data_IF_963033332466
#
_entry.id   IF_963033332466
#
_cell.length_a   1.000
_cell.length_b   1.000
_cell.length_c   1.000
_cell.angle_alpha   90.00
_cell.angle_beta   90.00
_cell.angle_gamma   90.00
#
_symmetry.space_group_name_H-M   'P 1'
#
loop_
_entity.id
_entity.type
_entity.pdbx_description
1 polymer ?
#
# COMPACT_ATOMS: atom_id res chain seq x y z
N UNK A 1 -33.82 10.89 -8.65
CA UNK A 1 -32.74 11.08 -9.43
C UNK A 1 -32.76 10.94 -10.82
N UNK A 2 -31.61 11.66 -11.69
CA UNK A 2 -31.90 12.25 -13.13
C UNK A 2 -31.28 10.81 -14.09
N UNK A 3 -31.51 11.01 -15.02
CA UNK A 3 -30.70 9.97 -16.12
C UNK A 3 -29.87 10.13 -16.38
N UNK A 4 -29.08 11.24 -16.28
CA UNK A 4 -27.74 11.59 -16.48
C UNK A 4 -26.95 10.81 -15.21
N UNK A 5 -27.14 11.04 -14.06
CA UNK A 5 -27.11 10.28 -12.93
C UNK A 5 -26.68 8.99 -12.88
N UNK A 6 -27.77 8.25 -13.25
CA UNK A 6 -27.98 6.94 -13.37
C UNK A 6 -27.22 6.63 -14.59
N UNK A 7 -27.04 7.12 -15.48
CA UNK A 7 -26.01 6.55 -16.95
C UNK A 7 -24.54 6.73 -16.25
N UNK A 8 -24.17 7.61 -15.67
CA UNK A 8 -22.60 7.69 -15.50
C UNK A 8 -22.71 6.90 -14.00
N UNK A 9 -23.30 6.39 -13.26
CA UNK A 9 -23.40 6.03 -12.15
C UNK A 9 -23.22 3.99 -12.62
N UNK A 10 -23.68 3.74 -13.71
CA UNK A 10 -23.80 2.75 -14.67
C UNK A 10 -22.36 2.23 -14.98
N UNK A 11 -22.13 3.68 -15.86
CA UNK A 11 -20.61 3.60 -16.76
C UNK A 11 -19.42 3.07 -15.57
N UNK A 12 -19.56 3.55 -14.52
CA UNK A 12 -18.56 3.78 -13.27
C UNK A 12 -18.85 2.60 -12.98
N UNK A 13 -20.06 1.90 -12.62
CA UNK A 13 -20.06 0.47 -12.21
C UNK A 13 -19.14 -0.98 -12.73
N UNK A 14 -19.48 -0.57 -14.41
CA UNK A 14 -18.85 -1.44 -15.09
C UNK A 14 -17.61 -1.28 -14.79
N UNK A 15 -16.93 -0.17 -14.89
CA UNK A 15 -15.37 -0.17 -14.68
C UNK A 15 -15.07 -0.44 -13.57
N UNK A 16 -15.93 -0.60 -12.05
CA UNK A 16 -15.68 -1.45 -11.10
C UNK A 16 -15.91 -2.67 -11.30
N UNK A 17 -17.18 -3.31 -11.96
CA UNK A 17 -16.76 -4.63 -11.93
C UNK A 17 -15.75 -5.39 -12.83
N UNK A 18 -15.12 -4.53 -13.64
CA UNK A 18 -14.00 -4.82 -15.27
C UNK A 18 -12.56 -5.15 -13.92
N UNK A 19 -12.58 -4.06 -13.15
CA UNK A 19 -11.24 -3.63 -12.12
C UNK A 19 -11.34 -4.73 -10.97
N UNK A 20 -12.53 -5.66 -10.72
CA UNK A 20 -12.36 -6.92 -10.21
C UNK A 20 -11.63 -7.87 -10.50
N UNK A 21 -11.62 -8.20 -12.01
CA UNK A 21 -10.89 -9.00 -12.19
C UNK A 21 -9.95 -8.82 -13.31
N UNK A 22 -9.78 -7.57 -13.79
CA UNK A 22 -8.42 -6.73 -14.48
C UNK A 22 -6.95 -7.21 -13.85
N UNK A 23 -6.01 -7.79 -14.37
CA UNK A 23 -4.51 -8.02 -14.72
C UNK A 23 -4.14 -6.65 -14.67
N UNK A 24 -2.92 -6.28 -13.89
CA UNK A 24 -2.27 -4.96 -13.53
C UNK A 24 -2.32 -4.52 -14.79
N UNK A 25 -1.57 -6.04 -15.95
CA UNK A 25 -1.02 -5.09 -17.49
C UNK A 25 -2.05 -4.60 -18.06
N UNK A 26 -3.70 -4.82 -17.90
CA UNK A 26 -4.66 -4.60 -18.46
C UNK A 26 -5.52 -3.45 -18.09
N UNK A 27 -5.15 -3.05 -16.67
CA UNK A 27 -5.12 -1.91 -16.04
C UNK A 27 -4.18 -0.47 -16.52
N UNK A 28 -3.04 -0.84 -16.37
CA UNK A 28 -1.98 0.27 -17.15
C UNK A 28 -2.20 -0.06 -18.35
N UNK A 29 -2.72 -0.81 -19.24
CA UNK A 29 -2.86 -0.32 -20.58
C UNK A 29 -4.16 0.27 -20.50
N UNK A 30 -4.82 0.10 -20.08
CA UNK A 30 -6.63 0.72 -20.25
C UNK A 30 -6.63 2.19 -19.95
N UNK A 31 -5.68 2.72 -18.61
CA UNK A 31 -4.96 3.60 -18.64
C UNK A 31 -4.35 4.65 -19.40
N UNK A 32 -3.39 4.05 -20.43
CA UNK A 32 -2.56 4.80 -21.20
C UNK A 32 -3.26 5.42 -22.82
N UNK A 33 -4.56 4.41 -22.44
CA UNK A 33 -5.23 4.50 -23.72
C UNK A 33 -6.71 5.26 -23.47
N UNK A 34 -7.41 5.35 -22.28
CA UNK A 34 -8.24 5.94 -21.52
C UNK A 34 -8.28 7.62 -22.13
N UNK A 35 -9.55 8.22 -22.64
CA UNK A 35 -9.91 9.48 -22.43
C UNK A 35 -9.86 10.15 -20.92
N UNK A 36 -9.85 11.39 -21.30
CA UNK A 36 -9.88 11.96 -19.45
C UNK A 36 -10.81 11.90 -18.64
N UNK A 37 -11.96 11.46 -19.23
CA UNK A 37 -13.34 11.09 -18.27
C UNK A 37 -13.29 9.48 -17.92
N UNK A 38 -12.68 8.49 -19.14
CA UNK A 38 -12.49 6.92 -18.77
C UNK A 38 -11.52 6.97 -17.66
N UNK A 39 -10.36 7.68 -17.84
CA UNK A 39 -9.07 8.11 -17.15
C UNK A 39 -9.67 8.00 -15.45
N UNK A 40 -10.49 9.68 -14.92
CA UNK A 40 -10.86 9.32 -14.28
C UNK A 40 -11.70 8.48 -13.39
N UNK A 41 -12.62 7.80 -13.94
CA UNK A 41 -13.54 6.85 -13.36
C UNK A 41 -12.36 6.00 -13.01
N UNK A 42 -12.22 5.40 -14.01
CA UNK A 42 -10.52 4.03 -13.80
C UNK A 42 -9.96 4.63 -12.65
N UNK A 43 -9.53 5.72 -12.56
CA UNK A 43 -8.50 6.38 -10.97
C UNK A 43 -9.06 5.83 -9.72
N UNK A 44 -10.24 7.01 -9.80
CA UNK A 44 -11.57 6.68 -8.75
C UNK A 44 -11.74 5.01 -8.40
N UNK A 45 -12.02 4.51 -9.37
CA UNK A 45 -12.31 2.94 -9.44
C UNK A 45 -10.99 2.18 -8.95
N UNK A 46 -9.75 2.56 -9.13
CA UNK A 46 -8.70 1.99 -8.70
C UNK A 46 -8.70 2.00 -7.20
N UNK A 47 -8.80 3.52 -6.47
CA UNK A 47 -8.36 4.16 -5.56
C UNK A 47 -9.64 3.18 -4.60
N UNK A 48 -10.78 3.00 -4.81
CA UNK A 48 -12.27 2.19 -4.13
C UNK A 48 -11.39 1.04 -4.04
N UNK A 49 -11.01 0.20 -4.71
CA UNK A 49 -10.54 -1.06 -4.50
C UNK A 49 -9.67 -1.65 -3.86
N UNK A 50 -8.31 -0.50 -4.04
CA UNK A 50 -7.19 0.15 -3.04
C UNK A 50 -7.25 -0.12 -1.39
N UNK A 51 -8.68 0.22 -1.44
CA UNK A 51 -8.92 0.43 -0.31
C UNK A 51 -10.04 -0.63 0.37
N UNK A 52 -10.55 -1.76 -0.68
CA UNK A 52 -11.42 -2.72 -0.22
C UNK A 52 -11.01 -3.93 -0.99
N UNK A 53 -11.02 -4.50 -2.16
CA UNK A 53 -10.86 -5.72 -2.33
C UNK A 53 -9.62 -6.06 -3.01
N UNK A 54 -8.82 -5.17 -3.58
CA UNK A 54 -7.38 -5.20 -4.23
C UNK A 54 -6.32 -4.52 -3.39
N UNK A 55 -5.98 -4.09 -2.02
CA UNK A 55 -5.11 -3.72 -2.36
C UNK A 55 -4.10 -3.73 -2.43
N UNK A 56 -3.87 -4.97 -2.77
CA UNK A 56 -2.31 -4.94 -3.33
C UNK A 56 -1.77 -4.05 -4.54
N UNK A 57 -2.99 -3.80 -5.13
CA UNK A 57 -2.35 -2.42 -6.54
C UNK A 57 -2.00 -1.38 -6.29
N UNK A 58 -2.00 -0.86 -4.43
CA UNK A 58 -0.93 0.07 -3.80
C UNK A 58 0.57 0.22 -4.16
N UNK A 59 1.08 -1.25 -5.00
CA UNK A 59 1.98 -1.56 -5.03
C UNK A 59 2.72 -1.24 -6.36
N UNK A 60 1.33 -0.97 -7.42
CA UNK A 60 1.82 -1.06 -8.86
C UNK A 60 0.77 0.65 -9.47
N UNK A 61 0.64 0.83 -8.61
CA UNK A 61 -0.01 3.14 -8.61
C UNK A 61 -0.18 3.45 -7.42
N UNK A 62 1.02 3.47 -6.84
CA UNK A 62 1.31 4.24 -5.53
C UNK A 62 0.93 5.75 -5.73
N UNK A 63 1.14 6.44 -6.74
CA UNK A 63 0.28 7.69 -6.91
C UNK A 63 -0.82 7.77 -6.83
N UNK A 64 -1.83 6.78 -6.62
CA UNK A 64 -3.68 6.83 -6.46
C UNK A 64 -3.31 6.44 -5.26
N UNK A 65 -2.80 6.20 -4.31
CA UNK A 65 -3.23 5.83 -2.66
C UNK A 65 -3.23 7.58 -2.39
N UNK A 66 -4.00 7.54 -1.50
CA UNK A 66 -4.58 8.45 -0.46
C UNK A 66 -4.14 8.92 0.71
N UNK A 67 -3.30 9.68 0.56
CA UNK A 67 -2.39 9.76 1.36
C UNK A 67 -1.17 8.88 1.95
N UNK A 68 -0.29 8.98 0.85
CA UNK A 68 0.54 7.44 1.19
C UNK A 68 1.60 7.91 2.24
N UNK A 69 1.71 6.81 2.86
CA UNK A 69 2.81 7.13 3.83
C UNK A 69 3.78 6.05 4.23
N UNK A 70 4.86 6.21 4.68
CA UNK A 70 5.93 5.39 5.07
C UNK A 70 6.33 4.83 6.56
N UNK A 71 7.68 3.94 6.35
CA UNK A 71 8.07 3.50 8.06
C UNK A 71 8.72 4.65 8.56
N UNK A 72 9.38 5.24 7.83
CA UNK A 72 9.50 6.29 8.30
C UNK A 72 8.84 7.82 9.17
N UNK A 73 7.68 7.62 8.83
CA UNK A 73 6.82 8.50 9.24
C UNK A 73 6.14 7.76 10.15
N UNK A 74 5.30 6.45 9.73
CA UNK A 74 5.04 6.10 11.37
C UNK A 74 5.30 5.66 12.31
N UNK A 75 6.90 5.42 12.09
CA UNK A 75 7.69 5.51 13.09
C UNK A 75 7.75 6.51 13.89
N UNK A 76 7.73 8.16 13.49
CA UNK A 76 7.74 8.63 14.25
C UNK A 76 6.12 9.12 15.04
N UNK A 77 5.34 8.90 14.52
CA UNK A 77 3.57 9.37 14.82
C UNK A 77 3.39 7.77 15.43
N UNK A 78 4.03 6.32 16.05
CA UNK A 78 3.53 5.41 16.37
C UNK A 78 4.82 4.82 17.19
N UNK A 79 4.87 5.07 18.56
CA UNK A 79 6.12 4.51 19.20
C UNK A 79 5.85 3.14 19.39
N UNK A 80 4.61 2.15 19.32
CA UNK A 80 5.39 0.68 19.23
C UNK A 80 5.57 0.57 17.71
N UNK A 81 5.47 1.22 16.52
CA UNK A 81 6.27 0.59 15.62
C UNK A 81 7.56 0.81 15.77
N UNK A 82 7.76 2.16 16.05
CA UNK A 82 9.12 2.58 16.08
C UNK A 82 10.33 1.80 16.99
N UNK A 83 9.42 1.39 18.06
CA UNK A 83 10.34 0.20 19.19
C UNK A 83 10.28 -1.02 18.57
N UNK A 84 9.14 -1.40 17.21
CA UNK A 84 9.44 -2.71 16.27
C UNK A 84 10.72 -2.46 15.78
N UNK A 85 10.65 -1.35 15.02
CA UNK A 85 11.60 -0.82 14.11
C UNK A 85 12.96 -1.05 14.72
N UNK A 86 13.18 0.08 15.68
CA UNK A 86 14.47 -0.08 16.29
C UNK A 86 15.30 -1.38 16.82
N UNK A 87 14.25 -2.51 17.34
CA UNK A 87 14.63 -3.76 16.75
C UNK A 87 15.17 -4.21 15.96
N UNK A 88 14.37 -4.25 15.09
CA UNK A 88 14.71 -4.87 14.08
C UNK A 88 15.48 -4.08 12.93
N UNK A 89 16.40 -2.89 13.34
CA UNK A 89 17.69 -2.24 13.13
C UNK A 89 18.18 -3.15 13.89
N UNK A 90 18.80 -2.79 15.05
CA UNK A 90 19.52 -3.77 15.60
C UNK A 90 20.13 -4.86 15.05
N UNK A 91 18.78 -5.90 15.17
CA UNK A 91 19.12 -7.53 14.52
C UNK A 91 19.69 -7.25 13.42
N UNK A 92 19.27 -6.53 12.54
CA UNK A 92 19.74 -6.18 11.15
C UNK A 92 21.68 -6.02 11.34
N UNK A 93 21.94 -5.06 11.44
CA UNK A 93 22.92 -4.87 12.17
C UNK A 93 23.91 -5.81 13.43
N UNK A 94 23.59 -6.14 13.89
CA UNK A 94 24.27 -7.48 14.57
C UNK A 94 24.40 -8.88 13.72
N UNK A 95 23.50 -8.62 12.47
CA UNK A 95 24.05 -9.84 11.59
C UNK A 95 25.05 -9.41 10.43
N UNK A 96 25.28 -8.23 10.30
CA UNK A 96 26.77 -7.76 9.74
C UNK A 96 27.63 -8.27 10.43
N UNK A 97 27.74 -8.66 11.98
CA UNK A 97 28.64 -9.08 12.38
C UNK A 97 28.85 -10.32 12.81
N UNK A 98 27.72 -11.05 13.11
CA UNK A 98 27.43 -12.30 13.45
C UNK A 98 25.94 -12.68 12.71
N UNK A 99 26.69 -13.54 11.46
CA UNK A 99 25.66 -13.84 10.28
C UNK A 99 24.56 -14.83 10.83
N UNK A 100 25.05 -15.64 12.19
CA UNK A 100 23.97 -16.67 12.80
C UNK A 100 22.66 -15.83 14.07
N UNK A 101 22.91 -14.56 14.13
CA UNK A 101 21.94 -14.05 15.15
C UNK A 101 20.83 -14.21 14.25
N UNK A 102 19.60 -13.95 15.45
CA UNK A 102 18.54 -14.08 14.76
C UNK A 102 17.69 -12.89 14.15
N UNK A 103 17.29 -12.78 13.13
CA UNK A 103 16.73 -11.58 13.11
C UNK A 103 15.69 -11.06 13.25
N UNK A 104 15.03 -9.98 14.31
CA UNK A 104 14.15 -9.49 15.33
C UNK A 104 13.22 -8.38 14.61
N UNK A 105 12.05 -8.75 15.67
CA UNK A 105 12.06 -6.90 14.75
C UNK A 105 10.29 -7.20 13.78
N UNK A 106 10.92 -7.91 12.64
CA UNK A 106 10.40 -7.77 11.47
C UNK A 106 8.79 -8.24 11.73
N UNK A 107 8.50 -9.17 12.27
CA UNK A 107 6.90 -9.89 12.51
C UNK A 107 6.27 -8.60 13.49
N UNK A 108 7.34 -8.30 14.12
CA UNK A 108 6.61 -7.29 15.48
C UNK A 108 5.84 -6.01 14.35
N UNK A 109 6.76 -5.31 13.45
CA UNK A 109 6.69 -4.09 12.91
C UNK A 109 5.57 -4.68 11.75
N UNK A 110 5.14 -5.63 11.58
CA UNK A 110 4.10 -6.37 9.82
C UNK A 110 2.60 -6.46 11.32
N UNK A 111 3.13 -7.10 12.31
CA UNK A 111 1.84 -7.16 12.85
C UNK A 111 1.48 -5.66 13.80
N UNK A 112 2.54 -4.70 13.90
CA UNK A 112 2.33 -3.30 14.58
C UNK A 112 1.27 -3.04 13.21
N UNK A 113 1.64 -2.81 12.21
CA UNK A 113 1.27 -2.34 10.87
C UNK A 113 -0.13 -2.90 10.73
N UNK A 114 -0.32 -4.00 10.69
CA UNK A 114 -1.95 -4.52 10.92
C UNK A 114 -2.61 -4.36 11.95
N UNK A 115 -2.26 -3.96 13.12
CA UNK A 115 -3.11 -3.52 14.46
C UNK A 115 -2.91 -2.37 13.83
N UNK A 116 -2.40 -1.39 13.30
CA UNK A 116 -2.74 -0.03 12.90
C UNK A 116 -4.09 0.17 12.11
N UNK A 117 -4.07 -0.38 10.88
CA UNK A 117 -5.70 -0.86 9.87
C UNK A 117 -6.29 -1.55 10.87
N UNK A 118 -6.37 -2.27 11.31
CA UNK A 118 -7.48 -3.07 12.71
C UNK A 118 -7.88 -1.93 13.26
N UNK A 119 -7.12 -0.72 14.01
CA UNK A 119 -7.55 0.16 14.64
C UNK A 119 -7.83 1.73 13.58
N UNK A 120 -8.12 1.59 12.34
CA UNK A 120 -8.57 2.03 11.28
C UNK A 120 -7.73 3.73 11.57
N UNK A 121 -6.01 3.65 11.84
CA UNK A 121 -5.32 4.50 11.63
C UNK A 121 -4.44 4.84 9.90
N UNK A 122 -4.43 3.88 9.90
CA UNK A 122 -4.02 3.52 8.23
C UNK A 122 -4.98 2.60 7.54
N UNK A 123 -5.60 3.23 5.95
CA UNK A 123 -6.50 2.14 4.87
C UNK A 123 -5.50 0.77 4.73
N UNK A 124 -5.99 0.17 3.99
CA UNK A 124 -5.57 -0.90 3.47
C UNK A 124 -4.20 -0.89 2.57
N UNK A 125 -4.34 -0.01 1.62
CA UNK A 125 -3.41 0.33 0.82
C UNK A 125 -1.90 1.29 0.94
N UNK A 126 -2.39 1.79 2.56
CA UNK A 126 -1.34 2.27 2.70
C UNK A 126 -0.64 0.95 3.87
N UNK A 127 -1.36 0.41 4.33
CA UNK A 127 -0.57 -1.28 5.06
C UNK A 127 0.05 -2.16 3.82
N UNK A 128 -0.46 -2.36 2.28
CA UNK A 128 0.18 -2.90 1.72
C UNK A 128 1.76 -2.50 1.26
N UNK A 129 1.25 -0.61 1.16
CA UNK A 129 2.88 0.24 1.11
C UNK A 129 3.89 -0.49 2.07
N UNK A 130 3.42 -0.11 3.59
CA UNK A 130 4.09 -0.34 4.41
C UNK A 130 4.81 -1.79 4.51
N UNK A 131 4.53 -2.81 4.42
CA UNK A 131 4.89 -3.91 4.12
C UNK A 131 5.48 -4.47 3.10
N UNK A 132 4.96 -3.45 1.76
CA UNK A 132 6.19 -4.04 1.00
C UNK A 132 7.94 -3.06 1.35
N UNK A 133 7.47 -1.84 1.57
CA UNK A 133 8.48 -0.82 2.28
C UNK A 133 9.68 -1.94 2.74
N UNK A 134 8.91 -2.52 4.59
CA UNK A 134 9.80 -3.66 5.21
C UNK A 134 10.20 -4.31 4.36
N UNK A 135 9.25 -5.27 3.67
CA UNK A 135 10.02 -6.32 2.70
C UNK A 135 11.16 -5.91 2.14
N UNK A 136 11.50 -4.95 1.72
CA UNK A 136 12.66 -4.25 1.41
C UNK A 136 13.77 -4.15 2.18
N UNK A 137 13.47 -3.52 3.28
CA UNK A 137 14.13 -4.00 4.43
C UNK A 137 15.18 -4.83 4.87
N UNK A 138 14.18 -5.97 4.77
CA UNK A 138 14.64 -7.36 4.83
C UNK A 138 15.53 -8.06 3.97
N UNK A 139 15.46 -7.51 2.67
CA UNK A 139 15.95 -7.96 1.66
C UNK A 139 17.46 -7.27 1.33
N UNK A 140 18.08 -6.34 2.31
CA UNK A 140 19.44 -5.57 2.67
C UNK A 140 19.25 -4.28 1.98
N UNK A 141 18.45 -3.79 1.53
CA UNK A 141 18.04 -2.70 0.55
C UNK A 141 18.01 -1.53 2.10
N UNK A 142 19.42 -1.36 2.37
CA UNK A 142 19.23 0.05 3.15
C UNK A 142 19.61 1.07 2.94
N UNK A 143 19.07 2.26 2.65
CA UNK A 143 19.12 3.27 3.07
C UNK A 143 17.61 4.27 3.53
N UNK A 144 17.57 3.99 4.69
CA UNK A 144 16.80 5.19 5.46
C UNK A 144 17.78 6.36 5.99
N UNK A 145 17.91 6.98 4.79
CA UNK A 145 18.69 8.35 5.06
C UNK A 145 17.55 9.23 4.59
N UNK A 146 16.76 10.10 5.81
CA UNK A 146 16.75 11.75 5.51
C UNK A 146 17.12 12.16 6.69
#
# INVERSE_FOLDING_TARGET
>A
MDAKTEQELTAYLDVLLWLEIASVAEIERALSTATTVEREDLELGIQSLMDSDRPALANYFPHLVSRPTSLSEVRLKFKAVGQAMDLLEDSTRRRVTDSTYPLMGYGAVAAAIAKLQYLNKITPSQRELLLSELASLKGGGMRLDN
#
